data_IF_720689459104
#
_entry.id   IF_720689459104
#
_cell.length_a   1.000
_cell.length_b   1.000
_cell.length_c   1.000
_cell.angle_alpha   90.00
_cell.angle_beta   90.00
_cell.angle_gamma   90.00
#
_symmetry.space_group_name_H-M   'P 1'
#
loop_
_entity.id
_entity.type
_entity.pdbx_description
1 polymer ?
#
# COMPACT_ATOMS: atom_id res chain seq x y z
N UNK A 1 28.00 1.02 -42.81
CA UNK A 1 27.34 1.87 -41.94
C UNK A 1 27.52 1.59 -40.69
N UNK A 2 28.37 2.25 -39.84
CA UNK A 2 28.10 1.65 -38.48
C UNK A 2 27.41 2.33 -37.13
N UNK A 3 26.64 1.25 -37.05
CA UNK A 3 25.11 1.56 -36.12
C UNK A 3 25.99 1.84 -34.77
N UNK A 4 26.06 3.29 -34.33
CA UNK A 4 26.56 3.43 -33.04
C UNK A 4 25.01 2.94 -32.01
N UNK A 5 25.00 1.96 -31.19
CA UNK A 5 24.36 1.97 -30.32
C UNK A 5 24.91 2.46 -29.00
N UNK A 6 23.88 3.36 -28.41
CA UNK A 6 23.82 4.99 -27.28
C UNK A 6 23.06 3.70 -26.43
N UNK A 7 23.65 3.00 -26.01
CA UNK A 7 22.81 2.29 -24.44
C UNK A 7 22.64 3.62 -23.14
N UNK A 8 22.07 4.13 -23.09
CA UNK A 8 21.45 5.17 -22.15
C UNK A 8 21.68 4.24 -20.90
N UNK A 9 23.20 5.17 -20.28
CA UNK A 9 23.32 4.91 -18.94
C UNK A 9 21.84 5.61 -18.28
N UNK A 10 21.06 4.85 -17.25
CA UNK A 10 20.16 5.32 -16.53
C UNK A 10 20.62 5.83 -15.84
N UNK A 11 20.47 7.33 -15.62
CA UNK A 11 21.22 8.41 -15.28
C UNK A 11 20.60 8.22 -13.90
N UNK A 12 21.77 7.45 -12.91
CA UNK A 12 21.30 7.78 -11.69
C UNK A 12 21.01 8.63 -10.85
N UNK A 13 19.46 8.40 -10.42
CA UNK A 13 18.55 9.01 -9.57
C UNK A 13 19.42 9.63 -8.77
N UNK A 14 19.55 10.90 -8.47
CA UNK A 14 20.11 11.04 -6.55
C UNK A 14 19.67 10.45 -5.65
N UNK A 15 19.74 9.05 -5.63
CA UNK A 15 19.46 8.71 -4.11
C UNK A 15 19.43 9.49 -2.92
N UNK A 16 18.68 9.79 -2.32
CA UNK A 16 18.42 10.34 -0.90
C UNK A 16 19.06 9.71 -0.49
N UNK A 17 19.28 9.97 1.03
CA UNK A 17 19.87 8.83 1.63
C UNK A 17 18.50 7.96 2.12
N UNK A 18 18.69 6.43 2.50
CA UNK A 18 17.34 5.37 2.74
C UNK A 18 17.09 5.47 3.86
N UNK A 19 17.39 6.42 5.52
CA UNK A 19 17.09 6.83 5.91
C UNK A 19 16.87 8.08 6.05
N UNK A 20 16.89 9.14 5.04
CA UNK A 20 16.41 9.85 5.11
C UNK A 20 14.74 10.08 4.59
N UNK A 21 13.67 10.93 4.68
CA UNK A 21 12.52 11.01 3.57
C UNK A 21 13.17 11.12 2.02
N UNK A 22 12.26 9.90 1.50
CA UNK A 22 12.34 10.65 -0.12
C UNK A 22 11.98 11.30 -1.03
N UNK A 23 11.48 11.30 -2.13
CA UNK A 23 11.78 12.93 -2.51
C UNK A 23 10.05 12.39 -3.24
N UNK A 24 9.12 11.88 -3.05
CA UNK A 24 7.92 11.62 -3.10
C UNK A 24 7.12 12.15 -2.26
N UNK A 25 5.83 13.30 -2.21
CA UNK A 25 5.36 13.39 -0.99
C UNK A 25 3.91 12.50 -1.16
N UNK A 26 3.62 11.55 0.33
CA UNK A 26 2.95 10.38 0.47
C UNK A 26 1.67 10.54 0.81
N UNK A 27 0.44 10.07 0.32
CA UNK A 27 -0.92 9.96 0.86
C UNK A 27 -1.22 8.76 1.41
N UNK A 28 -1.60 9.12 2.63
CA UNK A 28 -2.08 8.01 3.42
C UNK A 28 -3.50 8.00 3.27
N UNK A 29 -4.31 6.48 2.64
CA UNK A 29 -5.32 5.83 2.15
C UNK A 29 -6.25 4.90 3.40
N UNK A 30 -6.86 4.80 3.97
CA UNK A 30 -7.33 3.86 4.90
C UNK A 30 -8.69 3.69 4.15
N UNK A 31 -8.91 2.05 3.97
CA UNK A 31 -10.00 1.56 3.25
C UNK A 31 -10.55 0.71 4.76
N UNK A 32 -12.04 0.94 4.64
CA UNK A 32 -12.45 0.09 5.71
C UNK A 32 -13.23 -1.33 4.82
N UNK A 33 -13.29 -2.33 5.56
CA UNK A 33 -14.16 -3.29 5.40
C UNK A 33 -15.80 -2.85 5.03
N UNK A 34 -15.98 -2.73 4.35
CA UNK A 34 -17.45 -2.26 4.09
C UNK A 34 -18.49 -3.64 4.88
N UNK A 35 -18.99 -3.93 5.80
CA UNK A 35 -20.39 -4.58 5.87
C UNK A 35 -21.63 -3.89 5.09
N UNK A 36 -21.89 -4.28 4.06
CA UNK A 36 -23.17 -4.10 2.88
C UNK A 36 -22.95 -2.31 2.57
N UNK A 37 -22.51 -1.67 1.44
CA UNK A 37 -23.26 -0.87 0.65
C UNK A 37 -24.01 -1.35 -0.63
N UNK A 38 -25.17 -1.08 -0.40
CA UNK A 38 -26.02 -1.10 -1.91
C UNK A 38 -25.91 -0.31 -2.97
N UNK A 39 -24.86 0.77 -2.80
CA UNK A 39 -25.25 1.92 -4.06
C UNK A 39 -23.69 1.98 -4.63
N UNK A 40 -23.32 2.41 -5.65
CA UNK A 40 -22.62 2.90 -6.07
C UNK A 40 -21.28 1.83 -6.84
N UNK A 41 -21.71 1.23 -8.00
CA UNK A 41 -20.43 1.41 -8.90
C UNK A 41 -19.22 -0.01 -8.71
N UNK A 42 -19.54 -0.76 -9.06
CA UNK A 42 -18.41 -1.88 -9.51
C UNK A 42 -16.77 -2.17 -9.37
N UNK A 43 -16.83 -1.64 -7.56
CA UNK A 43 -15.78 -2.23 -6.87
C UNK A 43 -16.37 -2.82 -5.62
N UNK A 44 -16.31 -4.26 -5.33
CA UNK A 44 -16.57 -5.16 -4.15
C UNK A 44 -15.65 -4.79 -3.28
N UNK A 45 -15.73 -4.00 -1.94
CA UNK A 45 -14.76 -3.82 -1.04
C UNK A 45 -14.33 -4.71 -0.66
N UNK A 46 -12.76 -4.55 -0.45
CA UNK A 46 -11.92 -5.34 0.18
C UNK A 46 -12.24 -6.07 1.14
N UNK A 47 -11.96 -7.68 1.69
CA UNK A 47 -12.65 -8.85 2.34
C UNK A 47 -12.25 -7.91 3.84
N UNK A 48 -11.35 -7.65 3.75
CA UNK A 48 -10.21 -6.83 5.33
C UNK A 48 -9.98 -5.34 5.39
N UNK A 49 -9.91 -4.85 6.02
CA UNK A 49 -9.69 -3.31 6.18
C UNK A 49 -8.13 -3.36 6.15
N UNK A 50 -7.89 -2.21 5.10
CA UNK A 50 -6.33 -2.05 4.87
C UNK A 50 -5.83 -0.41 4.58
N UNK A 51 -4.79 -0.51 4.53
CA UNK A 51 -3.83 0.81 4.82
C UNK A 51 -3.19 0.72 3.46
N UNK A 52 -3.20 1.90 2.61
CA UNK A 52 -2.53 2.11 1.49
C UNK A 52 -2.16 3.69 1.63
N UNK A 53 -0.32 3.21 1.53
CA UNK A 53 0.53 4.38 1.22
C UNK A 53 1.08 4.48 0.02
N UNK A 54 0.79 5.72 -0.98
CA UNK A 54 1.49 6.20 -1.89
C UNK A 54 2.15 7.32 -2.30
N UNK A 55 2.87 7.23 -3.31
CA UNK A 55 3.27 8.80 -3.73
C UNK A 55 2.18 9.65 -4.10
N UNK A 56 1.91 10.79 -3.89
CA UNK A 56 0.92 11.64 -4.37
C UNK A 56 0.90 12.41 -6.31
N UNK A 57 2.43 12.05 -6.58
CA UNK A 57 2.51 12.13 -7.99
C UNK A 57 2.52 11.30 -8.78
N UNK A 58 1.73 11.72 -10.06
CA UNK A 58 1.31 10.80 -10.77
C UNK A 58 2.55 10.17 -11.62
N UNK A 59 2.19 8.59 -11.64
CA UNK A 59 3.32 7.34 -12.03
C UNK A 59 2.69 6.39 -12.09
N UNK A 60 4.05 5.70 -12.78
CA UNK A 60 4.03 4.26 -11.89
C UNK A 60 5.07 3.35 -11.27
N UNK A 61 4.77 3.10 -10.08
CA UNK A 61 5.33 2.58 -9.11
C UNK A 61 5.29 1.53 -8.64
N UNK A 62 6.36 0.60 -8.23
CA UNK A 62 6.18 -0.92 -7.93
C UNK A 62 5.25 -0.80 -6.47
N UNK A 63 4.40 -1.99 -6.37
CA UNK A 63 3.66 -2.19 -5.29
C UNK A 63 4.31 -3.51 -4.68
N UNK A 64 4.24 -3.02 -2.91
CA UNK A 64 4.74 -3.97 -1.49
C UNK A 64 3.56 -4.13 -0.67
N UNK A 65 2.99 -5.47 -0.41
CA UNK A 65 2.46 -6.00 0.70
C UNK A 65 3.61 -5.84 1.77
N UNK A 66 2.95 -4.80 3.06
CA UNK A 66 3.14 -5.21 4.00
C UNK A 66 2.64 -5.82 5.16
N UNK A 67 3.36 -7.11 5.84
CA UNK A 67 2.14 -7.74 6.73
C UNK A 67 3.04 -7.33 7.87
N UNK A 68 2.44 -6.63 9.37
CA UNK A 68 2.19 -6.36 10.28
C UNK A 68 2.30 -8.23 11.47
N UNK A 69 3.05 -7.59 12.50
CA UNK A 69 3.46 -8.93 13.48
C UNK A 69 2.29 -9.08 14.26
N UNK A 70 1.78 -10.35 14.83
CA UNK A 70 0.84 -10.69 15.81
C UNK A 70 0.43 -9.87 16.59
N UNK A 71 -0.96 -9.66 16.91
CA UNK A 71 -1.67 -8.88 17.59
C UNK A 71 -1.28 -7.41 17.40
N UNK A 72 -0.92 -6.74 16.26
CA UNK A 72 -0.82 -5.51 15.75
C UNK A 72 -1.44 -4.93 14.86
N UNK A 73 -1.51 -3.36 15.17
CA UNK A 73 -2.72 -2.64 14.09
C UNK A 73 -1.89 -2.31 12.79
N UNK A 74 -2.45 -2.06 11.15
CA UNK A 74 -0.87 -1.94 10.05
C UNK A 74 -1.20 0.08 10.70
N UNK A 75 -1.47 1.12 11.17
CA UNK A 75 -1.38 2.17 11.21
C UNK A 75 -0.51 2.14 12.46
N UNK A 76 0.12 1.53 13.55
CA UNK A 76 1.02 1.45 14.07
C UNK A 76 2.40 1.37 13.49
N UNK A 77 2.75 0.85 11.83
CA UNK A 77 2.98 1.24 10.95
C UNK A 77 3.28 2.55 10.21
N UNK A 78 2.71 3.26 10.35
CA UNK A 78 2.05 4.46 9.19
C UNK A 78 3.48 5.41 9.04
N UNK A 79 4.30 5.36 10.00
CA UNK A 79 5.40 5.80 9.68
C UNK A 79 6.61 5.32 8.54
N UNK A 80 6.25 4.04 9.19
CA UNK A 80 7.01 3.33 8.14
C UNK A 80 6.92 3.08 6.48
N UNK A 81 5.61 3.05 6.39
CA UNK A 81 4.63 3.12 4.98
C UNK A 81 5.32 4.21 4.35
N UNK A 82 4.93 5.59 4.96
CA UNK A 82 5.30 6.60 4.42
C UNK A 82 6.80 6.74 3.75
N UNK A 83 7.40 6.13 4.76
CA UNK A 83 9.36 6.07 4.75
C UNK A 83 9.04 6.01 3.39
N UNK A 84 8.73 4.44 3.05
CA UNK A 84 9.07 3.48 1.91
C UNK A 84 8.34 4.13 0.34
N UNK A 85 7.02 4.44 0.66
CA UNK A 85 6.09 5.27 -0.30
C UNK A 85 6.98 6.56 -0.51
N UNK A 86 7.44 7.19 -0.02
CA UNK A 86 8.50 8.50 -0.17
C UNK A 86 9.26 8.05 -1.32
N UNK A 87 10.08 6.80 -1.09
CA UNK A 87 11.08 6.40 -1.95
C UNK A 87 10.17 6.09 -3.31
N UNK A 88 9.39 6.42 -3.59
CA UNK A 88 8.72 6.16 -4.73
C UNK A 88 7.74 4.22 -4.93
N UNK A 89 7.23 3.97 -4.09
CA UNK A 89 6.85 2.66 -3.72
C UNK A 89 5.13 3.25 -3.47
N UNK A 90 4.49 1.93 -3.86
CA UNK A 90 2.88 2.18 -3.38
C UNK A 90 3.06 0.49 -2.10
N UNK A 91 2.93 1.31 -1.34
CA UNK A 91 3.06 -0.05 0.11
C UNK A 91 1.45 -0.46 0.69
N UNK A 92 0.87 -1.63 0.62
CA UNK A 92 -0.51 -1.48 0.77
C UNK A 92 -0.25 -2.76 1.94
N UNK A 93 -1.18 -2.31 3.14
CA UNK A 93 -0.83 -3.09 4.50
C UNK A 93 -2.20 -3.29 5.00
N UNK A 94 -2.59 -4.67 4.72
CA UNK A 94 -3.60 -5.25 5.06
C UNK A 94 -3.63 -5.22 6.80
N UNK A 95 -4.78 -5.44 7.46
CA UNK A 95 -5.28 -5.64 8.90
C UNK A 95 -5.13 -6.91 9.01
N UNK A 96 -4.56 -7.76 9.31
CA UNK A 96 -4.56 -9.16 9.47
C UNK A 96 -5.01 -9.50 11.20
N UNK A 97 -6.53 -10.58 11.50
CA UNK A 97 -7.25 -10.53 12.00
C UNK A 97 -6.26 -10.38 13.76
N UNK A 98 -6.98 -9.02 14.04
CA UNK A 98 -6.76 -9.21 15.70
C UNK A 98 -7.47 -9.50 16.29
N UNK A 99 -6.93 -11.03 16.94
CA UNK A 99 -8.15 -11.87 17.61
C UNK A 99 -9.23 -11.18 18.80
N UNK A 100 -10.25 -10.96 17.80
CA UNK A 100 -11.83 -10.77 18.67
C UNK A 100 -12.65 -10.48 18.07
N UNK A 101 -12.50 -9.62 16.90
CA UNK A 101 -13.79 -9.00 15.96
C UNK A 101 -13.77 -9.90 14.57
N UNK A 102 -13.12 -10.71 14.67
CA UNK A 102 -13.04 -11.65 13.25
C UNK A 102 -13.56 -13.00 12.41
N UNK A 103 -13.52 -13.41 14.22
CA UNK A 103 -13.75 -14.93 13.96
C UNK A 103 -15.48 -14.79 13.54
N UNK A 104 -16.41 -13.72 13.72
CA UNK A 104 -18.05 -13.66 14.31
C UNK A 104 -19.29 -13.38 13.30
N UNK A 105 -17.81 -13.05 11.80
CA UNK A 105 -18.75 -12.51 10.62
C UNK A 105 -18.92 -13.40 9.67
N UNK A 106 -17.72 -14.64 9.75
CA UNK A 106 -18.32 -15.98 8.76
C UNK A 106 -18.98 -17.04 9.10
N UNK A 107 -20.31 -16.95 9.80
CA UNK A 107 -21.10 -17.90 10.52
C UNK A 107 -22.74 -17.06 10.19
N UNK A 108 -23.21 -16.51 9.55
CA UNK A 108 -24.46 -16.22 9.00
C UNK A 108 -25.32 -16.20 7.43
N UNK A 109 -24.27 -17.11 6.53
CA UNK A 109 -25.03 -17.10 5.36
C UNK A 109 -24.74 -18.86 5.11
N UNK A 110 -25.43 -19.46 5.60
CA UNK A 110 -26.04 -20.62 5.32
C UNK A 110 -27.09 -21.05 5.88
N UNK A 111 -28.19 -21.16 5.19
CA UNK A 111 -29.56 -21.27 5.79
C UNK A 111 -31.07 -21.40 4.58
#
# INVERSE_FOLDING_TARGET
>A
MVMNSSTAIPTSASSSNVFDIGNHTTKLIKIEADNCRKNASSSSPPPKPLLICAPSEEGVYPVLVFLHGFLLYNSFYSQLLQHVASHGFIVVAPQYIVLMCDVFVDNHETG
#
